data_IF_670287330547
#
_entry.id   IF_670287330547
#
_cell.length_a   1.000
_cell.length_b   1.000
_cell.length_c   1.000
_cell.angle_alpha   90.00
_cell.angle_beta   90.00
_cell.angle_gamma   90.00
#
_symmetry.space_group_name_H-M   'P 1'
#
loop_
_entity.id
_entity.type
_entity.pdbx_description
1 polymer ?
#
# COMPACT_ATOMS: atom_id res chain seq x y z
N UNK A 1 -5.12 -2.70 12.70
CA UNK A 1 -4.02 -1.77 13.38
C UNK A 1 -4.40 -0.87 12.65
N UNK A 2 -4.39 0.21 13.39
CA UNK A 2 -4.81 1.91 12.79
C UNK A 2 -3.36 2.59 13.95
N UNK A 3 -2.54 3.35 13.09
CA UNK A 3 -1.15 4.06 13.56
C UNK A 3 -1.12 5.80 12.61
N UNK A 4 -0.09 6.39 13.03
CA UNK A 4 0.07 7.43 12.44
C UNK A 4 1.13 7.81 12.18
N UNK A 5 1.36 7.67 10.36
CA UNK A 5 2.72 8.38 10.13
C UNK A 5 3.57 9.73 10.03
N UNK A 6 4.52 9.55 10.30
CA UNK A 6 5.81 8.80 10.50
C UNK A 6 5.49 8.20 11.88
N UNK A 7 6.35 7.16 12.07
CA UNK A 7 6.60 6.36 13.19
C UNK A 7 5.82 5.51 13.47
N UNK A 8 4.64 5.56 12.67
CA UNK A 8 3.29 4.54 12.94
C UNK A 8 2.88 4.41 14.83
N UNK A 9 3.17 5.05 15.27
CA UNK A 9 2.47 5.67 16.52
C UNK A 9 1.15 5.21 16.85
N UNK A 10 0.56 4.33 17.82
CA UNK A 10 -0.71 4.27 18.49
C UNK A 10 -1.46 5.47 18.71
N UNK A 11 -2.98 5.17 18.85
CA UNK A 11 -4.06 5.92 19.29
C UNK A 11 -3.63 6.31 20.67
N UNK A 12 -3.34 8.12 21.36
CA UNK A 12 -3.23 8.58 21.90
C UNK A 12 -4.57 9.85 21.95
N UNK A 13 -5.15 10.26 23.70
CA UNK A 13 -6.06 11.24 23.21
C UNK A 13 -5.79 12.65 22.76
N UNK A 14 -4.08 12.86 22.54
CA UNK A 14 -3.47 13.89 21.95
C UNK A 14 -3.61 14.36 20.68
N UNK A 15 -3.52 12.89 20.09
CA UNK A 15 -3.81 12.99 18.74
C UNK A 15 -4.60 12.15 18.18
N UNK A 16 -6.11 12.37 18.71
CA UNK A 16 -7.42 12.05 18.55
C UNK A 16 -7.75 12.78 17.28
N UNK A 17 -7.52 13.59 16.85
CA UNK A 17 -7.90 14.92 15.43
C UNK A 17 -7.38 14.39 14.61
N UNK A 18 -5.97 14.11 14.26
CA UNK A 18 -5.39 13.29 13.82
C UNK A 18 -5.73 11.91 12.89
N UNK A 19 -6.64 11.11 14.03
CA UNK A 19 -6.95 9.72 13.53
C UNK A 19 -7.91 9.86 13.16
N UNK A 20 -9.03 10.58 13.51
CA UNK A 20 -10.17 11.31 12.61
C UNK A 20 -10.15 11.99 11.68
N UNK A 21 -8.93 12.21 11.21
CA UNK A 21 -8.75 13.60 10.07
C UNK A 21 -9.35 12.58 8.72
N UNK A 22 -10.12 13.03 7.65
CA UNK A 22 -10.27 12.59 6.24
C UNK A 22 -9.39 13.71 5.37
N UNK A 23 -8.49 14.28 5.97
CA UNK A 23 -8.12 15.97 4.78
C UNK A 23 -6.84 14.68 3.96
N UNK A 24 -6.86 15.34 2.84
CA UNK A 24 -5.89 15.29 1.47
C UNK A 24 -4.77 14.33 1.90
N UNK A 25 -4.02 14.76 3.34
CA UNK A 25 -2.72 14.63 3.47
C UNK A 25 -3.05 14.36 4.69
N UNK A 26 -3.62 13.73 5.44
CA UNK A 26 -4.39 12.50 6.46
C UNK A 26 -3.09 11.76 6.70
N UNK A 27 -2.77 11.83 7.78
CA UNK A 27 -1.18 10.65 8.63
C UNK A 27 -1.66 9.35 9.07
N UNK A 28 -2.79 8.61 8.87
CA UNK A 28 -3.83 7.79 9.21
C UNK A 28 -3.54 6.45 8.66
N UNK A 29 -2.58 5.46 8.67
CA UNK A 29 -1.96 4.43 8.24
C UNK A 29 -3.23 3.32 8.42
N UNK A 30 -4.03 2.40 7.72
CA UNK A 30 -4.42 1.24 8.40
C UNK A 30 -4.05 0.54 8.20
N UNK A 31 -4.03 -0.81 8.94
CA UNK A 31 -3.80 -1.79 8.66
C UNK A 31 -4.16 -3.02 9.10
N UNK A 32 -4.61 -3.65 7.77
CA UNK A 32 -5.24 -5.24 8.00
C UNK A 32 -4.83 -6.37 7.69
N UNK A 33 -5.18 -7.74 8.96
CA UNK A 33 -4.12 -8.75 8.72
C UNK A 33 -5.17 -9.66 8.23
N UNK A 34 -4.84 -10.84 7.11
CA UNK A 34 -5.72 -11.35 6.37
C UNK A 34 -5.15 -12.73 6.27
N UNK A 35 -6.20 -14.09 5.85
CA UNK A 35 -5.45 -15.17 5.56
C UNK A 35 -5.34 -14.56 3.80
N UNK A 36 -4.13 -15.49 3.51
CA UNK A 36 -3.91 -15.22 2.15
C UNK A 36 -4.21 -16.72 1.11
N UNK A 37 -5.15 -16.94 0.64
CA UNK A 37 -5.57 -18.03 -0.08
C UNK A 37 -4.68 -17.91 -1.48
N UNK A 38 -4.26 -17.25 -2.08
CA UNK A 38 -3.77 -17.37 -3.72
C UNK A 38 -2.10 -17.64 -3.47
N UNK A 39 -1.49 -17.28 -2.32
CA UNK A 39 0.13 -17.35 -2.09
C UNK A 39 0.73 -16.82 -3.56
N UNK A 40 0.26 -15.69 -4.05
CA UNK A 40 1.29 -15.70 -5.18
C UNK A 40 1.62 -14.02 -4.17
N UNK A 41 3.39 -14.20 -4.55
CA UNK A 41 4.48 -13.05 -4.98
C UNK A 41 3.92 -11.94 -5.04
N UNK A 42 4.46 -10.82 -4.26
CA UNK A 42 3.85 -9.42 -5.53
C UNK A 42 4.34 -9.37 -6.77
N UNK A 43 5.66 -9.89 -6.98
CA UNK A 43 6.00 -10.28 -8.43
C UNK A 43 5.32 -10.73 -9.61
N UNK A 44 4.27 -12.28 -8.86
CA UNK A 44 3.61 -12.41 -9.36
C UNK A 44 2.69 -12.29 -9.35
N UNK A 45 1.91 -11.19 -8.75
CA UNK A 45 0.58 -10.12 -8.54
C UNK A 45 0.60 -9.54 -9.92
N UNK A 46 2.13 -8.60 -10.13
CA UNK A 46 2.64 -7.86 -11.28
C UNK A 46 2.21 -8.78 -12.53
N UNK A 47 2.62 -9.68 -12.75
CA UNK A 47 2.53 -10.38 -14.15
C UNK A 47 1.67 -11.13 -14.24
N UNK A 48 1.02 -11.65 -13.59
CA UNK A 48 -0.39 -12.53 -13.94
C UNK A 48 -1.64 -11.79 -13.97
N UNK A 49 -1.84 -10.59 -12.47
CA UNK A 49 -2.97 -9.92 -12.08
C UNK A 49 -3.27 -8.00 -12.83
N UNK A 50 -2.17 -7.78 -12.80
CA UNK A 50 -2.13 -6.16 -13.21
C UNK A 50 -1.64 -6.07 -14.96
N UNK A 51 -0.47 -6.72 -15.02
CA UNK A 51 0.32 -6.87 -16.71
C UNK A 51 -0.57 -6.62 -17.64
N UNK A 52 -1.42 -7.97 -17.20
CA UNK A 52 -2.50 -7.86 -18.73
C UNK A 52 -3.63 -6.69 -19.01
N UNK A 53 -3.65 -6.03 -17.71
CA UNK A 53 -4.80 -4.53 -17.90
C UNK A 53 -4.20 -3.46 -17.74
N UNK A 54 -2.62 -3.73 -18.08
CA UNK A 54 -1.75 -1.71 -18.21
C UNK A 54 -1.89 -1.57 -19.52
N UNK A 55 -2.52 0.09 -19.33
CA UNK A 55 -2.33 0.36 -21.15
C UNK A 55 -1.01 0.56 -21.77
N UNK A 56 0.12 1.21 -20.39
CA UNK A 56 1.33 1.59 -21.46
C UNK A 56 2.55 0.31 -20.86
N UNK A 57 3.18 -0.57 -21.38
CA UNK A 57 3.50 -1.74 -20.93
C UNK A 57 5.11 -0.86 -20.53
N UNK A 58 5.56 0.15 -20.86
CA UNK A 58 6.79 0.56 -20.38
C UNK A 58 6.95 1.44 -19.09
N UNK A 59 5.95 2.15 -18.39
CA UNK A 59 5.31 2.79 -17.62
C UNK A 59 5.71 4.26 -17.73
N UNK A 60 6.10 4.82 -16.57
CA UNK A 60 6.90 6.46 -16.47
C UNK A 60 7.56 6.21 -15.56
N UNK A 61 8.79 6.32 -14.97
CA UNK A 61 9.57 6.45 -14.04
C UNK A 61 8.53 7.63 -13.19
N UNK A 62 8.84 7.82 -11.93
CA UNK A 62 8.54 8.44 -11.11
C UNK A 62 9.76 8.91 -9.98
N UNK A 63 9.83 10.40 -9.33
CA UNK A 63 10.77 11.10 -9.09
C UNK A 63 10.96 10.20 -7.62
N UNK A 64 10.52 9.64 -6.83
CA UNK A 64 10.71 8.38 -6.20
C UNK A 64 11.61 7.15 -6.22
N UNK A 65 11.45 6.93 -7.76
CA UNK A 65 12.29 5.62 -8.76
C UNK A 65 11.23 4.35 -8.88
N UNK A 66 9.82 4.76 -8.39
CA UNK A 66 8.69 3.74 -8.26
C UNK A 66 8.23 3.78 -10.44
N UNK A 67 8.39 2.83 -10.86
CA UNK A 67 7.13 2.87 -12.13
C UNK A 67 6.04 2.97 -12.09
N UNK A 68 5.07 4.30 -12.56
CA UNK A 68 3.70 4.29 -12.34
C UNK A 68 3.15 3.70 -13.88
N UNK A 69 2.59 3.25 -13.41
CA UNK A 69 1.54 2.13 -14.77
C UNK A 69 -0.10 2.85 -14.53
N UNK A 70 -0.74 3.11 -16.03
CA UNK A 70 -2.08 3.16 -16.18
C UNK A 70 -3.04 1.87 -16.39
N UNK A 71 -3.95 1.52 -16.14
CA UNK A 71 -4.78 0.67 -16.39
C UNK A 71 -5.55 0.98 -17.89
N UNK A 72 -6.19 -0.31 -18.66
CA UNK A 72 -6.72 0.33 -19.42
C UNK A 72 -8.20 0.79 -19.53
N UNK A 73 -9.04 1.52 -19.94
CA UNK A 73 -10.22 1.89 -19.34
C UNK A 73 -11.36 0.85 -19.45
N UNK A 74 -11.42 -0.19 -20.21
CA UNK A 74 -11.92 -1.40 -20.29
C UNK A 74 -11.25 -2.22 -19.06
N UNK A 75 -10.55 -2.10 -18.33
CA UNK A 75 -10.54 -3.11 -17.01
C UNK A 75 -11.15 -2.45 -15.72
N UNK A 76 -11.30 -3.40 -15.26
CA UNK A 76 -12.05 -3.06 -13.66
C UNK A 76 -11.26 -2.07 -12.72
N UNK A 77 -9.92 -1.65 -13.05
CA UNK A 77 -8.95 -1.19 -12.62
C UNK A 77 -8.86 0.67 -12.97
N UNK A 78 -9.60 0.61 -13.68
CA UNK A 78 -9.91 2.25 -14.63
C UNK A 78 -9.40 3.31 -14.19
N UNK A 79 -9.87 3.61 -12.63
CA UNK A 79 -9.83 4.53 -11.44
C UNK A 79 -8.62 4.42 -11.08
N UNK A 80 -7.88 3.44 -10.98
CA UNK A 80 -6.73 3.29 -10.19
C UNK A 80 -5.06 3.53 -11.14
N UNK A 81 -3.91 3.84 -10.26
CA UNK A 81 -2.82 3.57 -11.07
C UNK A 81 -1.86 2.76 -10.07
N UNK A 82 -1.06 2.11 -10.81
CA UNK A 82 -0.51 0.88 -10.43
C UNK A 82 1.22 1.68 -10.08
N UNK A 83 1.68 1.54 -8.88
CA UNK A 83 3.17 2.14 -8.75
C UNK A 83 4.14 0.69 -8.57
N UNK A 84 4.83 0.06 -9.11
CA UNK A 84 6.02 -0.73 -9.39
C UNK A 84 7.25 -0.35 -9.22
N UNK A 85 7.68 -0.89 -7.87
CA UNK A 85 8.95 -0.67 -7.45
C UNK A 85 10.26 -1.86 -6.74
N UNK A 86 11.10 -2.14 -7.67
CA UNK A 86 12.25 -3.39 -7.01
C UNK A 86 12.60 -2.52 -5.71
N UNK A 87 12.88 -3.52 -4.53
CA UNK A 87 13.44 -3.29 -3.54
C UNK A 87 13.81 -4.34 -2.59
N UNK A 88 14.69 -4.07 -1.62
CA UNK A 88 15.62 -4.88 -0.74
C UNK A 88 14.60 -6.02 -0.18
N UNK A 89 13.21 -6.05 0.13
CA UNK A 89 12.21 -7.20 0.44
C UNK A 89 11.84 -7.85 -0.71
N UNK A 90 11.91 -7.44 -2.05
CA UNK A 90 11.53 -7.59 -3.34
C UNK A 90 11.06 -7.10 -4.11
N UNK A 91 9.30 -6.79 -4.67
CA UNK A 91 9.05 -6.63 -5.59
C UNK A 91 7.56 -5.77 -4.91
N UNK A 92 7.25 -4.14 -5.10
CA UNK A 92 6.68 -3.66 -3.91
C UNK A 92 5.69 -2.64 -4.61
N UNK A 93 4.44 -3.44 -4.68
CA UNK A 93 3.12 -2.79 -5.56
C UNK A 93 2.52 -1.91 -4.61
N UNK A 94 1.68 -0.72 -5.14
CA UNK A 94 0.83 0.15 -4.97
C UNK A 94 -0.25 0.31 -5.66
N UNK A 95 -1.60 0.28 -5.34
CA UNK A 95 -2.43 0.63 -6.43
C UNK A 95 -3.24 2.19 -5.42
N UNK A 96 -3.02 2.88 -5.85
CA UNK A 96 -3.94 4.21 -5.72
C UNK A 96 -5.06 4.77 -6.20
N UNK A 97 -6.23 4.58 -6.15
CA UNK A 97 -7.53 5.16 -6.74
C UNK A 97 -6.84 6.84 -7.49
N UNK A 98 -7.18 7.35 -8.39
CA UNK A 98 -6.95 8.40 -8.95
C UNK A 98 -7.63 9.76 -8.54
N UNK A 99 -7.05 11.06 -8.09
CA UNK A 99 -7.96 12.15 -7.71
C UNK A 99 -8.90 12.51 -8.59
N UNK A 100 -10.28 12.53 -8.39
CA UNK A 100 -11.23 13.06 -8.99
C UNK A 100 -12.36 14.59 -8.15
N UNK A 101 -13.02 14.74 -8.97
CA UNK A 101 -13.61 15.67 -8.44
C UNK A 101 -14.50 15.16 -7.20
N UNK A 102 -15.13 13.82 -6.91
CA UNK A 102 -15.57 13.28 -6.21
C UNK A 102 -14.99 12.53 -5.22
N UNK A 103 -13.66 12.17 -5.63
CA UNK A 103 -12.77 11.65 -4.80
C UNK A 103 -11.53 12.61 -4.65
N UNK A 104 -11.85 13.57 -3.60
CA UNK A 104 -10.88 14.68 -3.64
C UNK A 104 -9.47 14.14 -3.14
N UNK A 105 -9.78 12.67 -1.87
CA UNK A 105 -8.54 12.69 -1.21
C UNK A 105 -8.65 11.35 -1.24
N UNK A 106 -7.96 10.78 -2.22
CA UNK A 106 -7.67 9.20 -2.63
C UNK A 106 -7.04 8.16 -1.88
N UNK A 107 -6.91 6.91 -1.69
CA UNK A 107 -5.82 6.45 -0.87
C UNK A 107 -4.93 5.44 -1.80
N UNK A 108 -3.79 4.91 -0.89
CA UNK A 108 -3.65 3.83 -1.78
C UNK A 108 -3.76 2.79 -1.20
N UNK A 109 -2.98 1.65 -1.76
CA UNK A 109 -3.00 0.24 -0.62
C UNK A 109 -2.28 -0.89 -1.53
N UNK A 110 -1.37 -1.27 -0.64
CA UNK A 110 -0.52 -2.33 -0.77
C UNK A 110 -0.72 -3.35 0.35
N UNK A 111 0.01 -4.79 -0.03
CA UNK A 111 0.12 -5.76 0.88
C UNK A 111 1.40 -5.81 0.94
N UNK A 112 2.09 -6.82 2.15
CA UNK A 112 2.99 -7.33 3.00
C UNK A 112 2.89 -8.52 3.15
N UNK A 113 3.69 -9.46 2.57
CA UNK A 113 3.28 -10.95 2.53
C UNK A 113 4.10 -11.18 3.76
N UNK A 114 3.22 -12.09 5.04
CA UNK A 114 3.62 -12.18 6.56
C UNK A 114 4.47 -13.95 6.55
N UNK A 115 4.06 -14.55 5.31
CA UNK A 115 4.28 -16.44 5.49
C UNK A 115 2.95 -16.81 6.32
N UNK A 116 3.17 -17.98 6.34
CA UNK A 116 2.04 -18.92 6.55
C UNK A 116 0.79 -18.94 6.38
N UNK A 117 0.79 -18.84 4.99
CA UNK A 117 -0.56 -17.96 4.35
C UNK A 117 -1.06 -16.56 5.01
N UNK A 118 -0.88 -15.98 5.42
CA UNK A 118 -1.18 -14.97 6.20
C UNK A 118 -0.62 -13.64 5.16
N UNK A 119 -0.91 -12.62 4.92
CA UNK A 119 -0.81 -10.86 4.37
C UNK A 119 -1.38 -10.23 5.41
N UNK A 120 -1.22 -8.25 5.60
CA UNK A 120 -1.27 -7.91 5.96
C UNK A 120 -1.67 -6.80 4.33
N UNK A 121 -2.61 -6.18 4.60
CA UNK A 121 -3.10 -4.95 3.77
C UNK A 121 -2.73 -3.49 4.37
N UNK A 122 -1.80 -2.70 4.16
CA UNK A 122 -2.05 -1.61 4.34
C UNK A 122 -2.25 -0.56 3.46
N UNK A 123 -2.90 0.77 3.80
CA UNK A 123 -3.73 1.63 3.13
C UNK A 123 -3.27 2.94 3.66
N UNK A 124 -2.68 4.05 2.97
CA UNK A 124 -2.69 5.35 3.25
C UNK A 124 -2.95 6.22 2.36
N UNK A 125 -2.72 7.93 2.54
CA UNK A 125 -3.47 8.99 1.40
C UNK A 125 -2.70 8.76 0.68
N UNK A 126 -3.05 9.23 -0.42
CA UNK A 126 -1.77 9.14 -1.92
C UNK A 126 -1.04 10.57 -1.81
N UNK A 127 -1.58 11.51 -0.78
CA UNK A 127 -0.35 12.59 -0.71
C UNK A 127 0.97 11.90 -0.21
N UNK A 128 1.03 11.01 0.41
CA UNK A 128 1.87 9.88 0.89
C UNK A 128 2.68 9.22 0.18
N UNK A 129 2.84 8.80 -1.10
CA UNK A 129 2.81 7.96 -2.02
C UNK A 129 4.03 8.06 -2.24
N UNK A 130 4.53 9.04 -2.08
CA UNK A 130 6.59 9.57 -2.27
C UNK A 130 7.01 8.57 -1.27
N UNK A 131 6.30 8.59 0.03
CA UNK A 131 7.44 8.11 1.39
C UNK A 131 6.60 6.70 1.46
N UNK A 132 5.92 6.07 0.58
CA UNK A 132 5.77 4.61 0.44
C UNK A 132 6.74 3.07 1.03
N UNK A 133 8.22 3.52 0.98
CA UNK A 133 8.84 2.63 1.74
C UNK A 133 9.16 2.71 3.07
N UNK A 134 9.51 3.95 3.73
CA UNK A 134 8.94 4.65 5.35
C UNK A 134 7.88 3.89 5.73
N UNK A 135 6.95 3.83 4.83
CA UNK A 135 5.46 3.56 5.52
C UNK A 135 5.62 1.63 5.16
N UNK A 136 5.74 1.65 4.47
CA UNK A 136 6.04 -0.06 4.58
C UNK A 136 6.94 -0.62 5.20
N UNK A 137 7.84 -0.04 5.85
CA UNK A 137 8.93 -0.30 6.75
C UNK A 137 8.59 -0.41 7.93
N UNK A 138 7.77 0.92 8.30
CA UNK A 138 7.25 1.21 9.84
C UNK A 138 6.31 -0.11 9.96
N UNK A 139 5.37 -0.25 8.55
CA UNK A 139 4.04 -1.64 9.14
C UNK A 139 4.56 -2.54 9.16
N UNK A 140 6.11 -3.21 8.35
CA UNK A 140 6.60 -3.98 8.77
C UNK A 140 6.97 -4.29 9.89
N UNK A 141 7.55 -3.57 10.76
CA UNK A 141 8.39 -3.46 12.22
C UNK A 141 7.53 -3.49 13.04
N UNK A 142 5.80 -2.73 13.06
CA UNK A 142 5.12 -2.67 13.50
C UNK A 142 4.23 -4.15 14.11
N UNK A 143 3.99 -4.88 12.48
CA UNK A 143 3.14 -6.43 12.33
C UNK A 143 4.42 -7.36 13.07
N UNK A 144 5.82 -7.05 13.16
CA UNK A 144 6.85 -8.08 13.57
C UNK A 144 6.79 -7.65 14.79
N UNK A 145 6.40 -6.86 16.10
CA UNK A 145 5.80 -6.58 17.16
C UNK A 145 4.96 -7.40 17.52
N UNK A 146 3.62 -7.46 16.68
CA UNK A 146 3.06 -8.95 17.03
C UNK A 146 2.85 -9.94 16.99
N UNK A 147 3.72 -10.44 16.09
CA UNK A 147 3.97 -11.56 15.59
C UNK A 147 4.86 -11.62 16.44
N UNK A 148 3.62 -13.01 17.59
CA UNK A 148 5.23 -13.95 18.13
C UNK A 148 5.15 -15.20 17.55
N UNK A 149 6.77 -15.05 16.95
CA UNK A 149 6.84 -16.77 16.66
C UNK A 149 6.82 -18.21 18.22
N UNK A 150 5.86 -18.66 17.47
CA UNK A 150 5.82 -20.15 18.42
C UNK A 150 7.48 -20.52 18.44
N UNK A 151 7.31 -20.87 19.94
CA UNK A 151 9.14 -21.42 19.81
C UNK A 151 8.56 -23.01 19.96
N UNK A 152 8.35 -23.40 19.02
CA UNK A 152 8.85 -24.84 19.58
C UNK A 152 9.41 -25.53 20.50
#
# INVERSE_FOLDING_TARGET
LIALFPGLQGYTLADAQAFTSNAPDARVIYIGVRRERMGLSQEEKFARIYRPHIAEQDGTRTSSGAMLYSFLEESGYRDEELYVREGQNGTMLIRCTRPTADVPSPNCLSDIMLGDGLAATYRFKRAHVAQWQDIEAGARALLGAFMVKSRD
#
